data_IF_095259975118
#
_entry.id   IF_095259975118
#
_cell.length_a   1.000
_cell.length_b   1.000
_cell.length_c   1.000
_cell.angle_alpha   90.00
_cell.angle_beta   90.00
_cell.angle_gamma   90.00
#
_symmetry.space_group_name_H-M   'P 1'
#
loop_
_entity.id
_entity.type
_entity.pdbx_description
1 polymer ?
#
# COMPACT_ATOMS: atom_id res chain seq x y z
N UNK A 1 2.15 -1.55 14.09
CA UNK A 1 0.72 -0.55 13.19
C UNK A 1 -0.33 -1.95 12.66
N UNK A 2 -1.75 -1.87 13.32
CA UNK A 2 -2.53 -2.46 12.52
C UNK A 2 -2.95 -2.41 11.51
N UNK A 3 -3.57 -3.32 10.81
CA UNK A 3 -4.01 -3.22 9.30
C UNK A 3 -4.94 -2.23 8.93
N UNK A 4 -5.86 -1.94 9.49
CA UNK A 4 -6.70 -1.18 9.11
C UNK A 4 -5.99 0.60 9.35
N UNK A 5 -5.14 1.03 9.97
CA UNK A 5 -4.36 1.73 9.93
C UNK A 5 -3.51 2.71 8.49
N UNK A 6 -2.89 0.96 8.50
CA UNK A 6 -1.64 0.75 6.80
C UNK A 6 -3.04 1.15 6.04
N UNK A 7 -4.15 0.56 5.44
CA UNK A 7 -4.87 0.37 4.59
C UNK A 7 -5.78 2.43 4.35
N UNK A 8 -5.80 2.77 5.39
CA UNK A 8 -5.98 4.11 5.88
C UNK A 8 -5.09 4.94 4.99
N UNK A 9 -3.54 4.93 5.44
CA UNK A 9 -2.92 5.54 4.64
C UNK A 9 -2.19 5.10 3.42
N UNK A 10 -2.48 4.08 3.09
CA UNK A 10 -2.24 3.32 1.37
C UNK A 10 -3.38 3.73 0.65
N UNK A 11 -4.73 4.08 1.42
CA UNK A 11 -5.87 4.79 0.50
C UNK A 11 -5.84 6.25 0.34
N UNK A 12 -5.24 7.04 1.13
CA UNK A 12 -5.43 8.75 0.98
C UNK A 12 -3.73 8.89 -0.16
N UNK A 13 -2.98 8.09 0.11
CA UNK A 13 -2.29 8.22 -0.58
C UNK A 13 -2.22 7.37 -2.27
N UNK A 14 -2.93 6.61 -2.60
CA UNK A 14 -2.97 6.24 -3.44
C UNK A 14 -4.53 6.81 -4.62
N UNK A 15 -4.95 7.56 -3.44
CA UNK A 15 -6.35 8.83 -3.98
C UNK A 15 -5.85 9.24 -4.77
N UNK A 16 -4.34 10.07 -3.81
CA UNK A 16 -3.53 11.60 -4.22
C UNK A 16 -3.39 10.89 -5.92
N UNK A 17 -2.81 9.85 -6.31
CA UNK A 17 -2.48 9.52 -7.50
C UNK A 17 -3.70 8.91 -8.35
N UNK A 18 -5.14 8.57 -7.94
CA UNK A 18 -5.73 8.26 -8.53
C UNK A 18 -7.14 8.11 -8.24
N UNK A 19 -7.58 9.64 -8.57
CA UNK A 19 -8.20 9.96 -7.40
C UNK A 19 -9.87 9.70 -7.57
N UNK A 20 -10.27 8.72 -8.42
CA UNK A 20 -11.66 7.22 -8.62
C UNK A 20 -11.53 6.25 -8.72
N UNK A 21 -9.94 5.54 -9.02
CA UNK A 21 -10.29 4.35 -8.64
C UNK A 21 -10.65 3.15 -7.50
N UNK A 22 -11.29 2.68 -8.16
CA UNK A 22 -11.13 1.60 -6.86
C UNK A 22 -9.99 0.60 -6.24
N UNK A 23 -9.95 0.96 -4.74
CA UNK A 23 -8.87 0.36 -4.51
C UNK A 23 -9.12 -1.04 -3.34
N UNK A 24 -8.65 -2.06 -3.75
CA UNK A 24 -8.74 -3.42 -2.91
C UNK A 24 -7.53 -4.03 -2.48
N UNK A 25 -8.04 -4.20 -1.36
CA UNK A 25 -6.64 -4.85 -0.15
C UNK A 25 -6.93 -6.37 0.11
N UNK A 26 -6.73 -7.07 -0.65
CA UNK A 26 -7.35 -9.04 -0.77
C UNK A 26 -5.88 -9.55 -0.47
N UNK A 27 -4.87 -9.28 -0.35
CA UNK A 27 -3.47 -9.52 -0.21
C UNK A 27 -2.99 -9.80 1.42
N UNK A 28 -2.17 -10.23 1.59
CA UNK A 28 -1.54 -10.08 3.25
C UNK A 28 -0.19 -9.39 3.15
N UNK A 29 -0.27 -8.30 4.22
CA UNK A 29 0.82 -7.49 4.62
C UNK A 29 1.82 -8.32 5.29
N UNK A 30 2.85 -7.89 4.91
CA UNK A 30 4.17 -8.44 5.49
C UNK A 30 4.82 -7.51 6.06
N UNK A 31 5.11 -7.43 7.05
CA UNK A 31 6.35 -6.79 7.53
C UNK A 31 7.80 -7.26 7.28
N UNK A 32 8.51 -6.44 7.10
CA UNK A 32 10.17 -6.46 7.14
C UNK A 32 10.40 -6.22 8.12
N UNK A 33 11.00 -6.85 9.11
CA UNK A 33 12.05 -6.22 10.49
C UNK A 33 13.47 -5.68 10.65
N UNK A 34 14.39 -6.17 9.43
CA UNK A 34 15.50 -5.68 9.36
C UNK A 34 15.27 -4.20 9.12
N UNK A 35 14.06 -3.55 8.06
CA UNK A 35 13.84 -2.83 7.68
C UNK A 35 13.13 -1.56 8.56
N UNK A 36 12.47 -1.91 9.27
CA UNK A 36 11.05 -1.67 9.52
C UNK A 36 9.71 -0.74 9.02
N UNK A 37 10.14 -1.76 7.83
CA UNK A 37 8.60 -1.20 7.32
C UNK A 37 7.73 -2.25 6.74
N UNK A 38 6.63 -2.05 6.02
CA UNK A 38 5.24 -2.93 5.78
C UNK A 38 5.90 -2.90 4.05
N UNK A 39 5.42 -3.92 3.41
CA UNK A 39 5.27 -4.30 2.54
C UNK A 39 3.66 -4.46 2.31
N UNK A 40 2.73 -3.80 1.03
CA UNK A 40 1.74 -3.69 0.93
C UNK A 40 1.51 -4.01 -0.34
N UNK A 41 0.41 -4.76 -0.76
CA UNK A 41 0.07 -5.12 -2.18
C UNK A 41 -1.08 -4.72 -1.82
N UNK A 42 -1.75 -4.00 -2.93
CA UNK A 42 -3.05 -3.01 -3.07
C UNK A 42 -3.28 -3.36 -4.93
N UNK A 43 -4.63 -2.85 -4.97
CA UNK A 43 -5.14 -3.27 -6.33
C UNK A 43 -5.89 -2.09 -6.80
N UNK A 44 -4.90 -1.32 -7.84
CA UNK A 44 -5.75 0.44 -8.82
C UNK A 44 -6.86 -0.06 -9.86
N UNK A 45 -8.09 -0.34 -10.22
CA UNK A 45 -8.98 -0.73 -11.05
C UNK A 45 -8.65 -2.12 -11.66
N UNK A 46 -7.72 -3.08 -11.02
CA UNK A 46 -7.36 -4.14 -11.23
C UNK A 46 -6.10 -4.71 -11.30
N UNK A 47 -5.55 -3.33 -11.28
CA UNK A 47 -3.61 -3.54 -11.56
C UNK A 47 -3.27 -4.01 -10.05
N UNK A 48 -1.82 -4.85 -9.92
CA UNK A 48 -1.84 -4.68 -9.03
C UNK A 48 -0.57 -4.19 -8.05
N UNK A 49 -0.75 -2.95 -7.25
CA UNK A 49 0.78 -2.32 -6.80
C UNK A 49 1.47 -3.21 -5.84
N UNK A 50 2.68 -2.51 -5.13
CA UNK A 50 3.12 -2.88 -3.96
C UNK A 50 3.75 -1.73 -3.35
N UNK A 51 3.32 -1.21 -2.45
CA UNK A 51 3.46 -0.40 -1.17
C UNK A 51 5.13 -0.74 -0.64
N UNK A 52 5.62 0.12 -0.35
CA UNK A 52 6.67 0.02 0.67
C UNK A 52 6.42 0.88 2.03
N UNK A 53 6.55 1.16 3.27
CA UNK A 53 5.67 2.05 3.62
C UNK A 53 6.31 2.24 5.55
N UNK A 54 7.18 2.83 6.12
CA UNK A 54 7.67 2.46 7.20
C UNK A 54 6.58 2.72 8.46
N UNK A 55 6.74 2.30 9.61
CA UNK A 55 5.96 2.04 10.65
C UNK A 55 5.48 3.93 11.20
N UNK A 56 5.85 4.69 10.57
CA UNK A 56 5.13 6.18 10.61
C UNK A 56 4.08 6.69 9.51
N UNK A 57 3.56 5.84 8.76
CA UNK A 57 2.88 6.15 7.75
C UNK A 57 3.39 6.63 6.71
N UNK A 58 4.51 6.66 6.16
CA UNK A 58 5.47 7.57 5.49
C UNK A 58 5.58 6.48 3.91
N UNK A 59 4.93 6.47 3.05
CA UNK A 59 5.21 5.54 1.56
C UNK A 59 6.82 5.86 1.17
N UNK A 60 7.75 4.91 1.06
CA UNK A 60 9.19 5.00 0.45
C UNK A 60 9.25 4.72 -0.74
N UNK A 61 8.04 3.60 -1.22
CA UNK A 61 8.25 3.21 -2.63
C UNK A 61 7.01 2.43 -3.02
N UNK A 62 6.56 2.32 -4.96
CA UNK A 62 5.20 2.30 -4.51
C UNK A 62 5.73 1.47 -5.93
N UNK A 63 5.74 0.43 -6.36
CA UNK A 63 6.39 -0.52 -7.22
C UNK A 63 4.68 -1.07 -8.29
N UNK A 64 5.37 -1.13 -9.34
CA UNK A 64 3.53 -1.52 -10.70
C UNK A 64 3.36 -0.74 -11.67
N UNK A 65 2.22 -0.55 -12.33
CA UNK A 65 1.76 -1.93 -12.05
C UNK A 65 1.70 -3.00 -12.50
N UNK A 66 1.79 -4.36 -11.80
CA UNK A 66 1.44 -5.54 -11.97
C UNK A 66 0.43 -6.47 -13.13
N UNK A 67 0.87 -6.89 -14.08
CA UNK A 67 -0.31 -7.79 -14.68
C UNK A 67 -0.71 -9.01 -13.71
#
# INVERSE_FOLDING_TARGET
MDKSKIEVHIRDYAHGKFPRADLVFNEEFSYMSDLAQWKVPYYVDGYRYVVKMNCAGYILDDVGPYN
#
